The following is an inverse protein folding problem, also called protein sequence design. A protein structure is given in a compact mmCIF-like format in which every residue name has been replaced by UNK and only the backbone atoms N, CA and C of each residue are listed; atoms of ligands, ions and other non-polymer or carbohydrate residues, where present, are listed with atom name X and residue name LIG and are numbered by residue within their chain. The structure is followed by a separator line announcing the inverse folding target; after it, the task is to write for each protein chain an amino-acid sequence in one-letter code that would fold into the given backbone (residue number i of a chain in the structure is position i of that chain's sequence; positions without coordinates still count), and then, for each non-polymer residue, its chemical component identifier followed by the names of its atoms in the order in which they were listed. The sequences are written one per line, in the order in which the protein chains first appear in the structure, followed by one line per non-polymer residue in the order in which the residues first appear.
data_IF_758162606181
#
_entry.id   IF_758162606181
#
_cell.length_a   1.000
_cell.length_b   1.000
_cell.length_c   1.000
_cell.angle_alpha   90.00
_cell.angle_beta   90.00
_cell.angle_gamma   90.00
#
_symmetry.space_group_name_H-M   'P 1'
#
loop_
_entity.id
_entity.type
_entity.pdbx_description
1 polymer ?
#
# COMPACT_ATOMS: atom_id res chain seq x y z
N UNK A 1 4.33 19.23 5.08
CA UNK A 1 5.14 18.45 5.68
C UNK A 1 4.71 17.05 5.49
N UNK A 2 5.62 16.57 5.56
CA UNK A 2 5.68 14.82 5.62
C UNK A 2 4.93 14.09 6.92
N UNK A 3 3.61 13.82 6.93
CA UNK A 3 3.77 13.34 8.30
C UNK A 3 3.79 11.60 7.65
N UNK A 4 4.87 11.14 8.67
CA UNK A 4 5.16 9.48 8.73
C UNK A 4 3.79 8.39 8.48
N UNK A 5 3.99 7.67 8.32
CA UNK A 5 2.82 6.78 7.99
C UNK A 5 1.85 6.24 9.05
N UNK A 6 0.72 6.36 8.86
CA UNK A 6 -0.35 6.48 9.97
C UNK A 6 -0.69 5.09 10.56
N UNK A 7 -1.12 4.56 11.28
CA UNK A 7 -1.30 3.05 11.82
C UNK A 7 -2.20 2.61 11.32
N UNK A 8 -3.45 3.02 10.47
CA UNK A 8 -4.13 2.83 9.23
C UNK A 8 -3.60 2.19 7.93
N UNK A 9 -2.48 3.66 7.45
CA UNK A 9 -1.68 2.99 6.30
C UNK A 9 -0.53 1.90 6.72
N UNK A 10 -0.25 1.66 7.83
CA UNK A 10 0.50 0.50 7.97
C UNK A 10 -0.09 -0.95 7.67
N UNK A 11 -1.02 -0.64 8.64
CA UNK A 11 -2.25 -2.22 8.58
C UNK A 11 -2.74 -2.17 7.10
N UNK A 12 -3.24 -0.94 6.93
CA UNK A 12 -3.68 -1.24 5.11
C UNK A 12 -2.61 -2.04 4.29
N UNK A 13 -1.26 -1.26 4.43
CA UNK A 13 -0.02 -2.03 3.45
C UNK A 13 0.32 -3.39 4.15
N UNK A 14 0.23 -3.83 5.41
CA UNK A 14 0.25 -5.44 5.34
C UNK A 14 -1.07 -6.12 5.12
N UNK A 15 -1.75 -5.67 5.29
CA UNK A 15 -3.05 -6.19 4.35
C UNK A 15 -2.87 -6.24 3.12
N UNK A 16 -2.24 -5.15 2.10
CA UNK A 16 -2.10 -5.57 0.61
C UNK A 16 -0.98 -6.35 0.36
N UNK A 17 0.08 -7.06 1.21
CA UNK A 17 1.34 -8.22 1.30
C UNK A 17 0.66 -9.22 1.70
N UNK A 18 -0.81 -8.91 2.22
CA UNK A 18 -1.21 -10.54 2.77
C UNK A 18 -1.48 -11.16 1.28
N UNK A 19 -2.74 -10.25 0.84
CA UNK A 19 -3.34 -10.94 -0.52
C UNK A 19 -2.04 -11.07 -1.44
N UNK A 20 -1.30 -10.05 -1.79
CA UNK A 20 0.01 -10.44 -2.63
C UNK A 20 0.47 -11.59 -2.41
N UNK A 21 0.96 -12.27 -1.03
CA UNK A 21 1.55 -13.48 -1.17
C UNK A 21 0.24 -15.00 -0.87
N UNK A 22 -1.13 -14.35 -1.11
CA UNK A 22 -2.27 -15.49 -1.37
C UNK A 22 -2.41 -15.63 -2.84
N UNK A 23 -1.80 -14.70 -3.43
CA UNK A 23 -1.35 -15.02 -4.94
C UNK A 23 -0.45 -15.41 -5.68
N UNK A 24 0.79 -15.90 -4.82
CA UNK A 24 1.81 -16.88 -4.70
C UNK A 24 2.76 -16.12 -4.67
N UNK A 25 3.98 -16.90 -5.15
CA UNK A 25 5.55 -16.44 -4.60
C UNK A 25 5.84 -14.70 -5.28
N UNK A 26 6.25 -14.03 -4.21
CA UNK A 26 6.47 -12.61 -4.30
C UNK A 26 7.61 -12.00 -4.26
N UNK A 27 8.68 -11.95 -5.54
CA UNK A 27 9.92 -11.53 -5.13
C UNK A 27 10.21 -10.60 -4.21
N UNK A 28 11.53 -10.72 -3.29
CA UNK A 28 12.08 -9.73 -2.27
C UNK A 28 11.76 -8.48 -2.98
N UNK A 29 12.52 -8.67 -4.05
CA UNK A 29 12.46 -6.66 -4.93
C UNK A 29 11.15 -6.27 -4.93
N UNK A 30 10.21 -6.77 -5.50
CA UNK A 30 8.75 -6.66 -5.44
C UNK A 30 8.29 -5.72 -4.39
N UNK A 31 8.44 -6.76 -3.52
CA UNK A 31 8.06 -5.97 -1.75
C UNK A 31 9.02 -4.82 -1.64
N UNK A 32 10.11 -4.94 -1.86
CA UNK A 32 11.09 -3.63 -1.51
C UNK A 32 10.79 -2.17 -2.13
N UNK A 33 10.13 -2.63 -3.64
CA UNK A 33 9.83 -1.53 -4.66
C UNK A 33 8.42 -0.53 -3.90
N UNK A 34 7.70 -1.66 -3.59
CA UNK A 34 6.70 -0.85 -2.83
C UNK A 34 6.29 -0.49 -1.53
N UNK A 35 7.75 -0.61 -0.96
CA UNK A 35 7.85 -0.25 0.73
C UNK A 35 8.74 1.16 0.31
N UNK A 36 9.38 1.54 -0.93
CA UNK A 36 10.50 2.52 -1.41
C UNK A 36 9.50 3.72 -1.73
N UNK A 37 8.13 3.38 -2.94
CA UNK A 37 7.17 3.70 -3.43
C UNK A 37 6.22 3.62 -3.13
N UNK A 38 5.08 4.34 -1.83
CA UNK A 38 4.29 4.00 -1.04
C UNK A 38 2.90 4.80 -2.03
N UNK A 39 2.27 4.10 -2.74
CA UNK A 39 0.55 4.50 -3.01
C UNK A 39 0.48 5.63 -2.94
N UNK A 40 -0.03 5.64 -1.45
CA UNK A 40 -0.78 6.97 -0.79
C UNK A 40 -0.31 8.00 -1.21
N UNK A 41 1.14 8.31 -1.49
CA UNK A 41 2.24 9.64 -1.72
C UNK A 41 1.71 9.88 -3.50
N UNK A 42 0.86 9.23 -3.98
CA UNK A 42 0.49 9.44 -4.91
C UNK A 42 -1.27 9.90 -5.57
N UNK A 43 -1.69 9.82 -4.28
CA UNK A 43 -3.05 9.98 -4.06
C UNK A 43 -3.18 11.18 -3.43
N UNK A 44 -4.55 11.53 -3.86
CA UNK A 44 -5.04 12.91 -3.57
C UNK A 44 -5.79 12.42 -2.32
N UNK A 45 -5.86 13.08 -1.28
CA UNK A 45 -6.29 13.23 0.17
C UNK A 45 -7.76 12.41 0.36
N UNK A 46 -8.45 12.18 -0.13
CA UNK A 46 -9.79 11.78 -0.33
C UNK A 46 -9.42 10.50 -0.28
N UNK A 47 -8.67 9.81 -1.14
CA UNK A 47 -8.90 8.35 -1.26
C UNK A 47 -7.19 7.73 -0.31
N UNK A 48 -6.58 8.68 0.56
CA UNK A 48 -6.38 7.85 1.24
C UNK A 48 -6.51 6.73 1.75
N UNK A 49 -8.02 6.84 2.62
CA UNK A 49 -8.62 5.61 3.35
C UNK A 49 -8.26 4.52 2.54
N UNK A 50 -8.43 4.58 1.15
CA UNK A 50 -8.74 3.37 0.33
C UNK A 50 -7.49 2.76 -0.19
N UNK A 51 -6.55 3.49 -0.12
CA UNK A 51 -4.90 3.55 -0.77
C UNK A 51 -4.82 2.19 -1.19
N UNK A 52 -4.63 0.83 -0.31
CA UNK A 52 -3.94 -0.07 -0.41
C UNK A 52 -5.49 -1.00 -0.64
N UNK A 53 -7.03 -0.72 -1.14
CA UNK A 53 -7.97 -1.66 -1.58
C UNK A 53 -7.64 -2.42 -2.71
N UNK A 54 -7.95 -3.54 -3.07
CA UNK A 54 -7.91 -4.29 -4.49
C UNK A 54 -8.81 -3.67 -5.23
N UNK A 55 -9.19 -2.63 -5.39
CA UNK A 55 -9.45 -2.04 -7.01
C UNK A 55 -8.99 -0.73 -7.47
N UNK A 56 -9.40 -0.63 -8.66
CA UNK A 56 -9.03 1.09 -8.81
C UNK A 56 -9.70 1.99 -8.12
N UNK A 57 -9.60 3.42 -8.08
CA UNK A 57 -10.04 4.75 -7.64
C UNK A 57 -11.11 4.96 -8.84
N UNK A 58 -12.26 5.12 -7.71
CA UNK A 58 -13.20 5.38 -8.70
C UNK A 58 -13.17 6.81 -9.53
#
# INVERSE_FOLDING_TARGET
MNHGPTVDDREGFAAFLLRLRGKGVVPKALIAAFEATPRRGFLAAQFHPIAWSDRMLP
#
